data_IF_217802358067
#
_entry.id   IF_217802358067
#
_cell.length_a   1.000
_cell.length_b   1.000
_cell.length_c   1.000
_cell.angle_alpha   90.00
_cell.angle_beta   90.00
_cell.angle_gamma   90.00
#
_symmetry.space_group_name_H-M   'P 1'
#
loop_
_entity.id
_entity.type
_entity.pdbx_description
1 polymer ?
#
# COMPACT_ATOMS: atom_id res chain seq x y z
N UNK A 1 -8.53 -9.23 -30.03
CA UNK A 1 -7.56 -10.01 -30.05
C UNK A 1 -6.68 -10.38 -28.94
N UNK A 2 -7.23 -11.54 -28.58
CA UNK A 2 -6.64 -12.24 -26.95
C UNK A 2 -5.51 -12.86 -26.82
N UNK A 3 -4.72 -12.34 -25.93
CA UNK A 3 -4.05 -13.73 -24.63
C UNK A 3 -3.39 -12.84 -24.30
N UNK A 4 -2.81 -12.82 -22.66
CA UNK A 4 -2.62 -13.15 -21.40
C UNK A 4 -2.75 -12.87 -20.07
N UNK A 5 -2.69 -14.06 -19.31
CA UNK A 5 -3.48 -14.22 -18.09
C UNK A 5 -4.88 -13.57 -17.49
N UNK A 6 -5.62 -13.90 -17.35
CA UNK A 6 -7.12 -13.21 -16.51
C UNK A 6 -6.56 -12.28 -15.38
N UNK A 7 -5.67 -12.02 -14.90
CA UNK A 7 -5.41 -11.68 -13.68
C UNK A 7 -5.11 -10.48 -13.29
N UNK A 8 -6.20 -9.04 -13.79
CA UNK A 8 -5.71 -7.82 -13.69
C UNK A 8 -6.09 -7.55 -11.85
N UNK A 9 -5.81 -7.06 -11.26
CA UNK A 9 -5.99 -5.83 -9.91
C UNK A 9 -7.06 -5.50 -10.41
N UNK A 10 -8.09 -5.23 -9.41
CA UNK A 10 -9.35 -4.30 -9.40
C UNK A 10 -8.33 -2.96 -8.70
N UNK A 11 -8.65 -1.97 -9.71
CA UNK A 11 -8.28 -0.58 -9.08
C UNK A 11 -9.15 0.22 -8.58
N UNK A 12 -9.49 0.88 -8.09
CA UNK A 12 -10.25 2.43 -7.47
C UNK A 12 -9.44 3.29 -7.21
N UNK A 13 -10.06 4.61 -7.78
CA UNK A 13 -9.56 6.05 -7.23
C UNK A 13 -10.03 6.08 -5.80
N UNK A 14 -9.61 6.89 -4.93
CA UNK A 14 -10.14 6.51 -3.48
C UNK A 14 -10.16 8.37 -3.27
N UNK A 15 -9.18 9.28 -3.96
CA UNK A 15 -9.13 10.45 -3.91
C UNK A 15 -8.65 10.98 -4.98
N UNK A 16 -8.13 11.95 -4.97
CA UNK A 16 -7.24 13.20 -6.01
C UNK A 16 -6.06 12.67 -5.94
N UNK A 17 -5.11 12.17 -5.06
CA UNK A 17 -3.72 11.34 -4.78
C UNK A 17 -3.70 9.81 -4.30
N UNK A 18 -5.10 9.23 -3.99
CA UNK A 18 -4.80 8.08 -3.65
C UNK A 18 -5.69 7.16 -4.36
N UNK A 19 -4.48 5.69 -4.50
CA UNK A 19 -5.25 4.96 -5.48
C UNK A 19 -5.68 3.49 -4.25
N UNK A 20 -6.33 2.34 -4.80
CA UNK A 20 -6.64 0.93 -3.76
C UNK A 20 -6.12 0.10 -5.17
N UNK A 21 -5.51 -0.84 -5.25
CA UNK A 21 -5.53 -2.02 -6.02
C UNK A 21 -6.25 -3.32 -5.21
N UNK A 22 -6.92 -4.30 -5.56
CA UNK A 22 -6.72 -5.90 -4.52
C UNK A 22 -7.20 -6.91 -6.01
N UNK A 23 -6.76 -8.24 -5.72
CA UNK A 23 -6.60 -9.02 -6.36
C UNK A 23 -7.51 -10.19 -5.84
N UNK A 24 -8.17 -11.58 -6.35
CA UNK A 24 -8.58 -12.63 -5.70
C UNK A 24 -7.47 -13.15 -4.84
N UNK A 25 -6.39 -13.34 -5.58
CA UNK A 25 -5.31 -14.60 -4.85
C UNK A 25 -4.74 -13.83 -3.25
N UNK A 26 -4.92 -12.14 -2.75
CA UNK A 26 -4.17 -11.46 -2.27
C UNK A 26 -5.22 -11.29 -0.89
N UNK A 27 -4.04 -12.46 -0.14
CA UNK A 27 -4.84 -12.60 1.30
C UNK A 27 -3.67 -13.31 1.98
N UNK A 28 -3.96 -13.00 3.49
CA UNK A 28 -2.91 -13.27 4.61
C UNK A 28 -3.95 -14.59 5.22
N UNK A 29 -2.99 -15.74 6.31
CA UNK A 29 -3.87 -16.75 7.31
C UNK A 29 -2.72 -16.38 8.36
N UNK A 30 -4.41 -15.97 9.23
CA UNK A 30 -4.04 -15.52 10.71
C UNK A 30 -3.54 -16.87 11.60
N UNK A 31 -2.90 -16.64 12.46
CA UNK A 31 -2.73 -18.29 13.94
C UNK A 31 -3.77 -18.67 13.78
N UNK A 32 -5.23 -18.42 13.90
CA UNK A 32 -5.94 -19.32 13.97
C UNK A 32 -6.94 -20.20 12.76
N UNK A 33 -6.24 -19.96 11.66
CA UNK A 33 -6.30 -20.11 10.34
C UNK A 33 -7.58 -19.65 9.78
N UNK A 34 -7.81 -18.09 10.39
CA UNK A 34 -8.87 -17.30 9.65
C UNK A 34 -7.58 -16.85 8.73
N UNK A 35 -8.68 -16.56 7.20
CA UNK A 35 -7.73 -15.69 6.17
C UNK A 35 -9.00 -13.88 5.43
N UNK A 36 -7.27 -13.69 6.02
CA UNK A 36 -8.10 -12.29 5.50
C UNK A 36 -7.55 -11.91 4.52
N UNK A 37 -8.70 -11.43 3.40
CA UNK A 37 -8.18 -10.55 2.30
C UNK A 37 -7.61 -9.62 2.19
N UNK A 38 -7.15 -9.16 1.43
CA UNK A 38 -6.15 -7.65 1.30
C UNK A 38 -6.04 -7.44 0.08
N UNK A 39 -5.74 -5.63 0.16
CA UNK A 39 -5.78 -4.58 -0.65
C UNK A 39 -4.19 -4.21 -0.28
N UNK A 40 -3.86 -3.16 -1.80
CA UNK A 40 -2.53 -2.10 -1.00
C UNK A 40 -3.13 -0.49 -1.70
N UNK A 41 -3.21 0.11 -0.61
CA UNK A 41 -3.28 1.50 -0.80
C UNK A 41 -2.25 1.94 -0.97
N UNK A 42 -1.82 3.46 -2.51
CA UNK A 42 -1.05 3.99 -2.81
C UNK A 42 -1.66 5.34 -3.15
N UNK A 43 -0.59 6.08 -2.40
CA UNK A 43 -0.97 7.69 -1.72
C UNK A 43 0.07 8.32 -2.39
N UNK A 44 -0.07 9.02 -3.39
CA UNK A 44 0.87 10.61 -3.90
C UNK A 44 1.27 11.43 -2.91
N UNK A 45 2.38 11.00 -2.05
CA UNK A 45 2.86 12.29 -0.80
C UNK A 45 3.41 13.14 -1.32
N UNK A 46 2.95 14.80 -1.17
CA UNK A 46 4.15 16.03 -1.34
C UNK A 46 5.12 15.94 0.01
N UNK A 47 5.85 15.86 -0.74
CA UNK A 47 7.36 16.17 0.24
C UNK A 47 7.71 17.99 0.14
N UNK A 48 7.47 18.71 -0.41
CA UNK A 48 7.93 20.56 -0.47
C UNK A 48 7.97 20.38 0.81
N UNK A 49 7.39 20.25 1.76
CA UNK A 49 7.99 21.01 2.98
C UNK A 49 9.17 20.52 3.82
N UNK A 50 9.66 19.18 3.55
CA UNK A 50 10.51 18.42 3.66
C UNK A 50 12.06 18.41 3.08
N UNK A 51 11.77 18.80 1.83
CA UNK A 51 12.76 19.01 0.63
C UNK A 51 12.88 20.48 -0.15
N UNK A 52 12.01 21.56 0.47
CA UNK A 52 11.45 22.51 0.00
C UNK A 52 11.28 22.99 -1.01
N UNK A 53 10.59 24.26 -0.86
CA UNK A 53 9.54 24.44 -2.09
C UNK A 53 9.82 24.38 -4.06
N UNK A 54 11.49 24.63 -3.74
CA UNK A 54 12.12 24.68 -4.97
C UNK A 54 12.17 23.30 -5.84
N UNK A 55 11.82 21.87 -4.75
CA UNK A 55 12.58 21.22 -5.65
C UNK A 55 11.83 20.62 -6.99
N UNK A 56 12.00 19.98 -7.62
CA UNK A 56 11.20 19.88 -8.90
C UNK A 56 10.86 18.22 -9.06
N UNK A 57 11.25 17.63 -7.98
CA UNK A 57 10.31 16.00 -7.77
C UNK A 57 10.30 15.85 -6.68
N UNK A 58 8.83 17.06 -5.97
CA UNK A 58 8.62 16.52 -4.52
C UNK A 58 7.71 15.83 -4.35
N UNK A 59 7.46 15.12 -5.23
CA UNK A 59 6.25 13.50 -4.98
C UNK A 59 6.69 12.31 -5.12
N UNK A 60 6.43 11.62 -3.96
CA UNK A 60 6.34 9.95 -4.04
C UNK A 60 5.35 9.33 -4.01
N UNK A 61 5.53 8.26 -4.05
CA UNK A 61 4.53 7.30 -3.59
C UNK A 61 4.59 6.31 -2.47
N UNK A 62 3.69 6.49 -1.03
CA UNK A 62 3.78 5.17 -0.49
C UNK A 62 2.57 4.43 -0.23
N UNK A 63 3.12 3.25 -0.30
CA UNK A 63 2.07 2.17 -0.21
C UNK A 63 1.81 1.31 0.73
N UNK A 64 0.71 1.17 0.94
CA UNK A 64 0.63 0.43 2.63
C UNK A 64 -0.68 -0.63 2.14
N UNK A 65 -0.56 -2.23 2.81
CA UNK A 65 -1.61 -3.34 2.96
C UNK A 65 -1.96 -2.87 4.00
N UNK A 66 -3.81 -2.84 3.46
CA UNK A 66 -5.02 -2.98 4.33
C UNK A 66 -5.66 -4.41 4.02
N UNK A 67 -6.67 -4.86 4.97
CA UNK A 67 -7.52 -5.46 5.09
C UNK A 67 -8.68 -4.71 4.28
N UNK A 68 -8.73 -5.90 3.58
CA UNK A 68 -10.37 -5.80 2.10
C UNK A 68 -11.43 -5.03 3.53
N UNK A 69 -12.71 -4.30 3.22
CA UNK A 69 -13.24 -3.93 3.96
C UNK A 69 -14.49 -5.09 4.32
N UNK A 70 -14.41 -5.69 3.75
CA UNK A 70 -15.39 -7.12 4.10
C UNK A 70 -14.90 -7.82 4.90
N UNK A 71 -13.19 -8.15 5.41
CA UNK A 71 -13.10 -8.84 6.40
C UNK A 71 -12.76 -7.73 7.71
N UNK A 72 -12.95 -6.51 7.92
CA UNK A 72 -12.86 -5.74 9.39
C UNK A 72 -14.26 -6.13 9.56
N UNK A 73 -13.62 -6.05 11.40
CA UNK A 73 -14.21 -6.20 12.40
C UNK A 73 -15.24 -4.80 12.69
N UNK A 74 -16.49 -4.97 13.21
CA UNK A 74 -17.79 -3.93 13.05
C UNK A 74 -17.37 -2.59 14.16
N UNK A 75 -16.55 -3.21 15.13
CA UNK A 75 -16.20 -2.25 16.28
C UNK A 75 -14.70 -1.57 15.30
N UNK A 76 -14.55 -1.80 14.66
CA UNK A 76 -13.35 -1.29 13.68
C UNK A 76 -14.05 -0.26 12.72
N UNK A 77 -14.95 -0.70 12.01
CA UNK A 77 -16.03 0.13 11.14
C UNK A 77 -16.75 1.45 11.77
N UNK A 78 -17.53 0.73 12.81
CA UNK A 78 -17.33 2.31 14.07
C UNK A 78 -16.84 3.40 14.51
N UNK A 79 -16.01 2.78 14.17
CA UNK A 79 -14.58 3.92 14.97
C UNK A 79 -13.88 4.65 14.17
N UNK A 80 -14.25 4.61 12.91
CA UNK A 80 -13.39 4.77 11.53
C UNK A 80 -14.48 5.85 10.84
N UNK A 81 -15.60 5.11 10.73
CA UNK A 81 -16.78 5.56 10.12
C UNK A 81 -17.80 6.47 10.95
N UNK A 82 -17.87 7.40 10.39
CA UNK A 82 -19.30 8.48 11.11
C UNK A 82 -20.38 8.29 10.05
N UNK A 83 -20.43 7.58 9.38
CA UNK A 83 -21.43 7.27 8.53
C UNK A 83 -21.94 5.52 8.91
N UNK A 84 -23.45 5.47 8.98
CA UNK A 84 -24.18 4.65 9.40
C UNK A 84 -24.27 3.34 8.13
N UNK A 85 -23.29 3.37 7.22
CA UNK A 85 -23.38 2.55 5.97
C UNK A 85 -22.64 3.20 5.14
N UNK A 86 -21.06 3.25 5.17
CA UNK A 86 -20.40 4.14 4.57
C UNK A 86 -20.05 3.06 3.08
N UNK A 87 -19.82 4.10 1.68
CA UNK A 87 -19.48 3.30 0.70
C UNK A 87 -18.39 2.42 0.85
N UNK A 88 -17.76 1.34 0.18
CA UNK A 88 -16.77 0.45 0.55
C UNK A 88 -15.27 1.92 0.01
N UNK A 89 -15.50 2.41 -1.03
CA UNK A 89 -14.20 3.24 -1.44
C UNK A 89 -13.98 4.49 0.44
N UNK A 90 -15.19 4.44 0.89
CA UNK A 90 -14.85 5.59 1.73
C UNK A 90 -14.27 5.03 2.79
N UNK A 91 -15.03 3.47 3.39
CA UNK A 91 -14.19 2.82 4.18
C UNK A 91 -12.70 2.67 4.44
N UNK A 92 -12.39 1.61 2.69
CA UNK A 92 -10.65 2.03 2.70
C UNK A 92 -10.49 3.20 3.03
N UNK A 93 -10.65 4.11 2.17
CA UNK A 93 -10.09 5.45 2.80
C UNK A 93 -9.78 6.08 4.20
N UNK A 94 -10.88 5.75 5.03
CA UNK A 94 -11.39 6.03 6.11
C UNK A 94 -9.94 5.28 7.42
N UNK A 95 -10.41 3.87 7.02
CA UNK A 95 -9.57 2.76 7.55
C UNK A 95 -7.69 3.00 7.04
N UNK A 96 -7.07 3.69 5.89
CA UNK A 96 -6.09 3.87 5.71
C UNK A 96 -5.84 5.35 6.60
N UNK A 97 -6.58 6.42 6.43
CA UNK A 97 -6.25 7.32 6.89
C UNK A 97 -5.95 7.37 8.78
N UNK A 98 -6.80 6.61 9.59
CA UNK A 98 -6.58 6.34 10.64
C UNK A 98 -5.63 5.34 11.13
N UNK A 99 -5.43 4.13 10.31
CA UNK A 99 -4.75 3.32 10.91
C UNK A 99 -3.50 3.41 9.93
N UNK A 100 -3.13 4.11 8.93
CA UNK A 100 -2.07 3.93 7.87
C UNK A 100 -1.68 2.68 7.73
N UNK A 101 -1.88 1.34 7.52
CA UNK A 101 -1.93 0.49 6.89
C UNK A 101 -0.42 -0.35 7.09
N UNK A 102 -0.62 -1.23 6.75
CA UNK A 102 1.34 -1.79 6.58
C UNK A 102 2.28 -1.68 5.22
N UNK A 103 2.87 -0.68 5.89
CA UNK A 103 3.63 0.02 5.23
C UNK A 103 5.14 -0.88 4.02
N UNK A 104 4.53 -1.07 2.74
CA UNK A 104 6.09 -1.43 1.86
C UNK A 104 6.37 -0.20 0.57
N UNK A 105 8.12 -1.00 0.72
CA UNK A 105 8.57 -0.17 -0.01
C UNK A 105 8.82 -0.80 -1.52
N UNK A 106 7.98 -0.42 -2.56
CA UNK A 106 7.41 -1.77 -3.68
C UNK A 106 8.92 -1.37 -4.60
N UNK A 107 9.11 -0.06 -4.45
CA UNK A 107 10.86 0.16 -5.38
C UNK A 107 12.17 -1.15 -5.07
N UNK A 108 11.99 -1.17 -3.40
CA UNK A 108 13.18 -1.81 -2.80
C UNK A 108 12.73 -3.59 -2.74
N UNK A 109 11.40 -3.65 -3.82
CA UNK A 109 11.12 -5.45 -3.84
C UNK A 109 11.51 -5.71 -5.62
N UNK A 110 12.02 -4.67 -6.17
CA UNK A 110 11.92 -4.74 -7.42
C UNK A 110 13.55 -5.82 -7.98
N UNK A 111 13.50 -6.68 -8.79
CA UNK A 111 14.60 -7.07 -9.06
C UNK A 111 15.15 -5.77 -10.04
N UNK A 112 17.11 -6.11 -9.77
CA UNK A 112 18.16 -4.96 -10.10
C UNK A 112 17.61 -5.06 -11.73
N UNK A 113 17.16 -5.60 -12.12
CA UNK A 113 16.74 -5.83 -13.85
C UNK A 113 15.59 -4.46 -14.44
N UNK A 114 14.64 -4.58 -13.37
CA UNK A 114 13.96 -3.30 -13.83
C UNK A 114 13.79 -2.01 -13.87
N UNK A 115 15.04 -1.73 -13.04
CA UNK A 115 15.55 -0.20 -12.63
C UNK A 115 16.38 0.09 -13.72
N UNK A 116 16.79 -0.54 -14.96
CA UNK A 116 17.49 -0.15 -16.30
C UNK A 116 16.34 -0.36 -17.53
N UNK A 117 15.69 0.79 -17.86
CA UNK A 117 14.93 1.05 -18.84
C UNK A 117 13.61 1.73 -18.90
N UNK A 118 12.57 0.15 -18.52
CA UNK A 118 11.14 0.09 -18.65
C UNK A 118 10.30 1.35 -17.85
N UNK A 119 11.19 1.98 -16.81
CA UNK A 119 10.26 2.11 -15.98
C UNK A 119 10.79 3.84 -16.39
N UNK A 120 11.78 4.49 -16.96
CA UNK A 120 11.98 5.39 -17.15
C UNK A 120 11.41 5.82 -18.74
N UNK A 121 10.40 4.93 -19.09
CA UNK A 121 9.54 5.35 -20.48
C UNK A 121 7.89 5.98 -19.68
N UNK A 122 7.63 5.50 -18.49
CA UNK A 122 6.24 5.64 -18.19
C UNK A 122 5.87 7.10 -17.84
N UNK A 123 6.83 7.82 -17.13
CA UNK A 123 6.90 9.23 -16.33
C UNK A 123 7.95 9.81 -16.60
N UNK A 124 8.36 11.45 -16.33
CA UNK A 124 9.37 12.05 -15.35
C UNK A 124 9.18 11.49 -14.29
N UNK A 125 10.54 11.21 -13.98
CA UNK A 125 11.12 10.50 -12.69
C UNK A 125 12.20 10.69 -12.10
N UNK A 126 13.08 10.76 -11.29
CA UNK A 126 14.17 10.42 -10.41
C UNK A 126 14.05 9.41 -9.61
N UNK A 127 15.14 8.65 -9.03
CA UNK A 127 15.30 7.65 -8.13
C UNK A 127 16.79 8.53 -7.20
N UNK A 128 16.22 8.62 -5.86
CA UNK A 128 17.03 8.96 -4.92
C UNK A 128 17.03 7.84 -3.84
N UNK A 129 18.57 7.89 -3.62
CA UNK A 129 18.90 6.92 -2.18
C UNK A 129 18.30 7.82 -0.74
N UNK A 130 17.36 7.35 -0.31
CA UNK A 130 16.75 7.92 1.23
C UNK A 130 16.92 7.04 2.26
N UNK A 131 17.50 7.64 3.65
CA UNK A 131 17.67 6.95 4.76
C UNK A 131 16.73 6.31 5.16
N UNK A 132 16.48 5.05 5.86
CA UNK A 132 15.56 4.71 6.57
C UNK A 132 15.40 5.59 8.04
N UNK A 133 14.74 5.13 8.80
CA UNK A 133 15.02 5.38 10.44
C UNK A 133 15.57 4.37 10.91
N UNK A 134 15.85 3.39 9.99
CA UNK A 134 16.47 1.90 11.09
C UNK A 134 18.32 1.88 10.04
N UNK A 135 18.50 3.27 9.15
CA UNK A 135 19.71 3.69 8.65
C UNK A 135 20.08 3.13 7.36
N UNK A 136 19.02 1.73 7.03
CA UNK A 136 19.10 1.32 6.03
C UNK A 136 19.11 2.65 4.52
N UNK A 137 19.97 2.21 3.80
CA UNK A 137 19.70 3.18 2.47
C UNK A 137 18.54 2.15 1.27
N UNK A 138 17.57 2.79 0.87
CA UNK A 138 16.77 2.45 0.47
C UNK A 138 16.24 3.45 -1.33
N UNK A 139 15.61 2.82 -2.02
CA UNK A 139 16.05 4.05 -3.19
C UNK A 139 14.21 4.09 -3.02
N UNK A 140 14.42 5.21 -3.73
CA UNK A 140 12.79 5.91 -3.49
C UNK A 140 12.32 6.83 -5.09
N UNK A 141 11.85 6.85 -5.52
CA UNK A 141 10.70 7.51 -6.73
C UNK A 141 10.25 8.99 -6.05
N UNK A 142 10.89 9.61 -7.45
CA UNK A 142 10.22 10.96 -7.33
C UNK A 142 9.76 11.24 -8.53
N UNK A 143 8.62 12.31 -8.10
CA UNK A 143 7.37 12.18 -9.91
C UNK A 143 7.66 13.75 -9.32
N UNK A 144 7.08 14.61 -10.44
CA UNK A 144 7.36 15.95 -10.51
C UNK A 144 5.51 16.47 -10.01
N UNK A 145 4.92 15.45 -10.71
CA UNK A 145 3.42 15.60 -10.08
C UNK A 145 2.59 14.72 -9.63
N UNK A 146 1.68 15.02 -9.15
CA UNK A 146 0.59 13.93 -8.32
C UNK A 146 0.18 13.07 -9.81
N UNK A 147 0.04 13.65 -11.09
CA UNK A 147 -0.63 12.85 -11.70
C UNK A 147 0.65 12.07 -12.42
N UNK A 148 1.92 12.05 -12.98
CA UNK A 148 3.00 11.50 -12.84
C UNK A 148 2.91 10.08 -12.42
N UNK A 149 2.92 10.80 -10.70
CA UNK A 149 3.40 9.45 -9.51
C UNK A 149 1.91 8.36 -9.86
N UNK A 150 0.79 9.25 -10.13
CA UNK A 150 -0.24 7.94 -10.12
C UNK A 150 -0.58 7.21 -11.29
N UNK A 151 -0.02 7.74 -12.30
CA UNK A 151 0.03 7.36 -13.78
C UNK A 151 1.24 6.23 -13.89
N UNK A 152 1.88 6.22 -12.93
CA UNK A 152 3.26 5.34 -13.00
C UNK A 152 2.70 4.29 -12.12
N UNK A 153 2.26 4.37 -10.82
CA UNK A 153 1.23 3.76 -9.91
C UNK A 153 0.41 2.47 -10.45
N UNK A 154 -0.52 3.43 -11.73
CA UNK A 154 -1.46 2.20 -12.32
C UNK A 154 -0.90 1.28 -13.21
N UNK A 155 0.45 2.21 -14.42
CA UNK A 155 0.84 1.24 -15.66
C UNK A 155 2.41 0.47 -14.85
N UNK A 156 2.69 0.28 -13.39
CA UNK A 156 3.82 -0.32 -13.08
C UNK A 156 3.42 -0.74 -11.73
N UNK A 157 3.18 -0.27 -10.78
CA UNK A 157 3.46 -0.28 -8.89
C UNK A 157 2.04 -1.51 -9.36
N UNK A 158 1.04 -1.32 -9.42
CA UNK A 158 -0.13 -2.36 -9.48
C UNK A 158 0.23 -3.28 -10.38
N UNK A 159 0.92 -3.57 -11.50
CA UNK A 159 1.06 -4.64 -12.26
C UNK A 159 2.33 -5.22 -11.51
N UNK A 160 2.96 -4.78 -10.44
CA UNK A 160 4.38 -5.73 -10.24
C UNK A 160 3.89 -6.45 -8.79
N UNK A 161 2.40 -5.63 -8.29
CA UNK A 161 2.13 -5.82 -6.94
C UNK A 161 2.23 -7.18 -6.80
N UNK A 162 1.99 -8.47 -7.41
CA UNK A 162 1.89 -9.59 -6.97
C UNK A 162 3.00 -10.35 -5.91
N UNK A 163 4.21 -9.22 -6.35
CA UNK A 163 5.50 -9.85 -5.90
C UNK A 163 5.35 -9.47 -4.56
N UNK A 164 5.01 -8.16 -4.16
CA UNK A 164 4.59 -7.60 -2.39
C UNK A 164 4.06 -9.09 -1.73
N UNK A 165 3.40 -9.83 -2.37
CA UNK A 165 2.74 -11.40 -1.61
C UNK A 165 2.95 -12.12 -1.70
N UNK A 166 4.18 -12.06 -2.41
CA UNK A 166 5.09 -13.31 -2.98
C UNK A 166 6.24 -13.38 -1.40
N UNK A 167 5.98 -11.78 -0.78
CA UNK A 167 7.44 -11.81 0.21
C UNK A 167 6.47 -11.23 1.86
N UNK A 168 4.90 -11.44 1.72
CA UNK A 168 4.17 -11.21 2.97
C UNK A 168 4.69 -11.39 3.98
N UNK A 169 4.80 -12.05 4.14
CA UNK A 169 5.09 -12.63 5.53
C UNK A 169 6.41 -12.30 6.18
N UNK A 170 7.32 -11.96 5.49
CA UNK A 170 8.64 -11.15 5.81
C UNK A 170 7.92 -9.68 5.89
N UNK A 171 7.27 -8.85 4.84
CA UNK A 171 6.04 -8.10 5.37
C UNK A 171 5.87 -6.94 6.40
N UNK A 172 4.63 -8.46 6.71
CA UNK A 172 4.26 -8.61 8.24
C UNK A 172 5.08 -8.81 9.35
N UNK A 173 5.97 -9.84 8.98
CA UNK A 173 6.55 -9.61 10.27
C UNK A 173 7.81 -8.35 10.67
N UNK A 174 8.15 -7.34 9.92
CA UNK A 174 8.46 -6.14 10.31
C UNK A 174 7.90 -5.23 11.57
N UNK A 175 8.77 -4.79 12.32
CA UNK A 175 7.99 -4.07 13.55
C UNK A 175 7.67 -3.15 13.20
N UNK A 176 6.41 -2.80 13.11
CA UNK A 176 5.82 -1.55 13.27
C UNK A 176 5.88 -0.48 14.40
N UNK A 177 5.44 0.67 14.65
CA UNK A 177 5.63 1.51 15.87
C UNK A 177 4.30 0.70 16.94
N UNK A 178 3.76 -0.02 16.87
CA UNK A 178 2.73 -0.77 18.19
C UNK A 178 3.02 -2.29 17.92
N UNK A 179 3.34 -2.97 17.33
CA UNK A 179 3.83 -4.24 17.56
C UNK A 179 4.34 -5.00 15.52
N UNK A 180 3.88 -5.63 15.03
CA UNK A 180 4.01 -6.04 13.65
C UNK A 180 3.15 -5.80 12.96
N UNK A 181 3.08 -5.83 11.45
CA UNK A 181 2.06 -6.21 10.15
C UNK A 181 0.86 -7.27 10.69
N UNK A 182 1.73 -8.11 11.33
CA UNK A 182 0.19 -8.92 11.96
C UNK A 182 -0.30 -8.55 12.68
N UNK A 183 0.15 -8.17 13.66
CA UNK A 183 -0.49 -7.33 15.33
C UNK A 183 -1.78 -6.41 14.22
N UNK A 184 -1.19 -5.88 13.40
CA UNK A 184 -2.13 -4.53 12.69
C UNK A 184 -3.32 -5.45 11.75
N UNK A 185 -3.43 -6.17 11.11
CA UNK A 185 -4.03 -7.23 10.28
C UNK A 185 -5.21 -7.88 10.92
N UNK A 186 -4.72 -8.43 12.02
CA UNK A 186 -5.34 -9.04 13.25
C UNK A 186 -6.03 -8.47 14.11
N UNK A 187 -6.20 -6.86 14.73
CA UNK A 187 -6.69 -6.29 15.09
C UNK A 187 -8.05 -5.55 13.98
N UNK A 188 -7.92 -5.21 13.22
CA UNK A 188 -8.45 -4.98 12.16
C UNK A 188 -9.48 -5.60 11.49
N UNK A 189 -9.20 -7.10 11.78
CA UNK A 189 -9.93 -8.41 10.67
C UNK A 189 -10.82 -9.26 11.92
N UNK A 190 -10.86 -8.35 13.15
CA UNK A 190 -11.48 -9.11 14.21
C UNK A 190 -10.76 -10.30 14.85
N UNK A 191 -9.87 -10.70 14.56
CA UNK A 191 -8.53 -11.73 15.19
C UNK A 191 -8.31 -11.27 16.51
N UNK A 192 -9.14 -10.60 17.63
CA UNK A 192 -8.74 -10.33 18.77
C UNK A 192 -10.00 -10.48 19.31
N UNK A 193 -10.36 -11.80 19.72
CA UNK A 193 -10.99 -12.13 21.43
C UNK A 193 -9.78 -11.68 21.98
N UNK A 194 -10.61 -11.23 22.66
CA UNK A 194 -9.47 -10.87 23.93
C UNK A 194 -9.16 -12.05 24.53
N UNK A 195 -7.59 -12.32 24.39
CA UNK A 195 -7.07 -13.31 25.63
C UNK A 195 -6.81 -12.22 26.81
N UNK A 196 -7.85 -12.20 28.06
CA UNK A 196 -7.66 -11.80 29.05
C UNK A 196 -6.35 -12.55 29.37
N UNK A 197 -5.30 -11.81 29.95
CA UNK A 197 -3.98 -12.66 30.84
C UNK A 197 -5.04 -12.11 32.60
#
# INVERSE_FOLDING_TARGET
>A
MTLIADGSAHLLSLDKRTLYAEDEGWRCELEDGSKVDLGIVFEAVDLSRTLGFEEEYPFVVEAAIVPRPEALDDEVVLEVSEEENPSRSALIFDIYRHYGGVPVNIDALQPARASCGASAFVTDQVVRPEKTASGQTIEVRHFRTVEDALTFTREFYVFISPIVFEFLDYLLDQPLGQGTGWDMIRRLAGGGGLVAK
#
